data_IF_376753067379
#
_entry.id   IF_376753067379
#
_cell.length_a   1.000
_cell.length_b   1.000
_cell.length_c   1.000
_cell.angle_alpha   90.00
_cell.angle_beta   90.00
_cell.angle_gamma   90.00
#
_symmetry.space_group_name_H-M   'P 1'
#
loop_
_entity.id
_entity.type
_entity.pdbx_description
1 polymer ?
#
# COMPACT_ATOMS: atom_id res chain seq x y z
N UNK A 1 -4.34 -23.10 -32.04
CA UNK A 1 -4.89 -22.65 -30.66
C UNK A 1 -4.03 -22.04 -29.54
N UNK A 2 -3.74 -20.58 -29.42
CA UNK A 2 -2.77 -20.46 -28.42
C UNK A 2 -3.90 -20.37 -27.02
N UNK A 3 -2.91 -21.41 -26.28
CA UNK A 3 -3.71 -20.79 -24.94
C UNK A 3 -3.02 -20.29 -23.93
N UNK A 4 -3.91 -19.00 -24.19
CA UNK A 4 -2.98 -18.28 -23.04
C UNK A 4 -3.12 -18.45 -21.74
N UNK A 5 -2.64 -18.73 -20.91
CA UNK A 5 -2.57 -19.17 -19.54
C UNK A 5 -2.63 -17.73 -19.09
N UNK A 6 -4.36 -17.66 -18.22
CA UNK A 6 -4.92 -16.38 -17.39
C UNK A 6 -3.83 -16.94 -16.09
N UNK A 7 -2.99 -15.93 -16.10
CA UNK A 7 -2.37 -15.99 -14.66
C UNK A 7 -3.54 -14.71 -13.72
N UNK A 8 -3.32 -15.32 -12.18
CA UNK A 8 -4.26 -14.22 -11.26
C UNK A 8 -3.83 -13.32 -11.63
N UNK A 9 -4.74 -12.22 -11.39
CA UNK A 9 -3.97 -10.62 -10.58
C UNK A 9 -3.49 -10.58 -10.23
N UNK A 10 -1.90 -9.96 -10.02
CA UNK A 10 -1.13 -9.76 -9.41
C UNK A 10 0.37 -11.13 -9.36
N UNK A 11 -0.45 -12.09 -9.89
CA UNK A 11 1.07 -13.22 -10.05
C UNK A 11 1.68 -12.86 -11.53
N UNK A 12 3.07 -13.40 -11.41
CA UNK A 12 3.51 -13.27 -12.66
C UNK A 12 4.15 -14.85 -13.25
N UNK A 13 3.72 -15.24 -14.02
CA UNK A 13 4.50 -16.17 -15.06
C UNK A 13 5.87 -16.40 -14.80
N UNK A 14 5.95 -17.79 -14.27
CA UNK A 14 7.59 -17.90 -14.30
C UNK A 14 8.44 -17.95 -15.28
N UNK A 15 9.56 -17.32 -15.11
CA UNK A 15 10.76 -18.14 -16.13
C UNK A 15 11.35 -19.07 -16.37
N UNK A 16 11.32 -19.33 -15.09
CA UNK A 16 12.75 -20.67 -15.02
C UNK A 16 11.96 -21.50 -14.03
N UNK A 17 10.53 -21.43 -12.93
CA UNK A 17 10.09 -22.48 -12.34
C UNK A 17 8.97 -22.55 -12.45
N UNK A 18 7.98 -24.05 -12.50
CA UNK A 18 6.85 -24.63 -13.11
C UNK A 18 5.96 -23.88 -11.72
N UNK A 19 6.30 -23.19 -10.84
CA UNK A 19 4.87 -22.63 -10.09
C UNK A 19 4.77 -21.16 -10.45
N UNK A 20 3.43 -20.48 -10.47
CA UNK A 20 3.41 -19.04 -10.34
C UNK A 20 3.97 -17.93 -9.18
N UNK A 21 4.13 -16.85 -9.12
CA UNK A 21 5.41 -16.65 -8.36
C UNK A 21 4.20 -15.03 -7.73
N UNK A 22 4.32 -14.46 -6.78
CA UNK A 22 4.03 -13.01 -6.16
C UNK A 22 4.98 -12.37 -5.51
N UNK A 23 4.16 -11.17 -6.06
CA UNK A 23 5.43 -10.39 -4.99
C UNK A 23 5.04 -10.05 -3.81
N UNK A 24 6.21 -9.87 -2.64
CA UNK A 24 6.02 -9.76 -1.65
C UNK A 24 5.83 -8.33 -0.72
N UNK A 25 5.78 -7.44 -2.29
CA UNK A 25 5.51 -5.95 -1.75
C UNK A 25 6.85 -5.53 -1.56
N UNK A 26 8.35 -5.94 -1.39
CA UNK A 26 9.43 -5.14 -1.03
C UNK A 26 10.40 -5.75 -2.43
N UNK A 27 10.71 -4.82 -3.63
CA UNK A 27 11.58 -5.59 -4.83
C UNK A 27 12.62 -5.59 -4.47
N UNK A 28 13.53 -5.48 -3.20
CA UNK A 28 15.14 -5.67 -2.73
C UNK A 28 14.83 -7.46 -2.19
N UNK A 29 13.79 -7.55 -1.16
CA UNK A 29 13.25 -8.86 -0.96
C UNK A 29 12.61 -10.17 -2.01
N UNK A 30 12.10 -9.39 -3.04
CA UNK A 30 11.91 -9.95 -4.21
C UNK A 30 12.83 -10.94 -4.88
N UNK A 31 14.02 -9.96 -5.03
CA UNK A 31 15.24 -10.25 -5.79
C UNK A 31 16.40 -11.18 -5.15
N UNK A 32 15.86 -11.26 -3.59
CA UNK A 32 16.76 -12.18 -2.91
C UNK A 32 16.16 -13.24 -3.18
N UNK A 33 14.87 -13.70 -2.99
CA UNK A 33 14.24 -14.75 -2.97
C UNK A 33 13.92 -15.54 -4.58
N UNK A 34 14.48 -14.29 -5.39
CA UNK A 34 14.46 -14.90 -6.24
C UNK A 34 12.95 -15.09 -7.86
N UNK A 35 13.28 -14.71 -8.85
CA UNK A 35 12.27 -15.29 -9.81
C UNK A 35 10.99 -14.30 -9.48
N UNK A 36 11.49 -13.55 -8.91
CA UNK A 36 10.26 -12.15 -8.95
C UNK A 36 9.25 -12.34 -8.07
N UNK A 37 9.62 -12.91 -6.87
CA UNK A 37 9.14 -13.04 -5.34
C UNK A 37 8.96 -14.44 -5.24
N UNK A 38 7.98 -14.73 -4.36
CA UNK A 38 7.50 -15.53 -3.39
C UNK A 38 6.54 -16.54 -4.69
N UNK A 39 6.92 -17.98 -4.39
CA UNK A 39 6.03 -19.09 -4.95
C UNK A 39 4.83 -19.26 -4.50
N UNK A 40 3.63 -20.00 -5.19
CA UNK A 40 2.44 -20.41 -4.55
C UNK A 40 2.78 -21.24 -3.83
N UNK A 41 2.19 -21.85 -2.85
CA UNK A 41 2.41 -23.17 -2.14
C UNK A 41 3.68 -23.01 -1.40
N UNK A 42 4.38 -22.21 -0.61
CA UNK A 42 5.33 -21.99 -0.04
C UNK A 42 5.04 -20.81 1.17
N UNK A 43 6.00 -21.26 2.23
CA UNK A 43 5.91 -20.47 3.52
C UNK A 43 6.86 -19.87 4.01
N UNK A 44 7.21 -18.32 3.57
CA UNK A 44 8.18 -17.64 4.16
C UNK A 44 8.55 -17.17 5.84
N UNK A 45 9.32 -18.16 6.66
CA UNK A 45 9.53 -17.48 7.62
C UNK A 45 10.04 -16.16 8.24
N UNK A 46 9.69 -15.38 8.23
CA UNK A 46 10.55 -14.19 8.82
C UNK A 46 11.47 -13.94 10.22
N UNK A 47 12.63 -14.68 10.88
CA UNK A 47 13.38 -14.24 11.79
C UNK A 47 13.97 -12.66 11.50
N UNK A 48 13.42 -12.20 12.87
CA UNK A 48 14.05 -10.79 13.31
C UNK A 48 13.86 -11.03 14.78
N UNK A 49 15.25 -11.19 15.07
CA UNK A 49 16.22 -11.41 16.22
C UNK A 49 16.36 -9.92 17.05
N UNK A 50 16.03 -8.64 16.03
CA UNK A 50 16.12 -7.62 16.91
C UNK A 50 15.05 -7.27 17.48
N UNK A 51 14.64 -7.28 18.30
CA UNK A 51 13.40 -6.77 19.40
C UNK A 51 13.14 -5.11 19.34
N UNK A 52 14.32 -5.01 18.91
CA UNK A 52 13.79 -2.73 18.99
C UNK A 52 13.69 -2.31 17.66
N UNK A 53 14.07 -3.32 16.74
CA UNK A 53 13.92 -2.93 14.77
C UNK A 53 12.26 -3.39 14.95
N UNK A 54 11.52 -2.38 14.40
CA UNK A 54 9.88 -2.76 13.71
C UNK A 54 10.15 -3.34 12.39
N UNK A 55 11.27 -3.98 11.73
CA UNK A 55 11.45 -4.64 10.05
C UNK A 55 10.55 -5.41 9.94
N UNK A 56 10.03 -6.46 11.49
CA UNK A 56 9.37 -7.92 11.23
C UNK A 56 7.68 -7.38 10.96
N UNK A 57 7.36 -5.92 11.51
CA UNK A 57 6.20 -5.50 11.35
C UNK A 57 5.83 -4.73 9.89
N UNK A 58 7.07 -4.40 9.62
CA UNK A 58 7.14 -3.61 8.38
C UNK A 58 6.66 -5.03 7.41
N UNK A 59 7.35 -5.61 7.84
CA UNK A 59 8.10 -7.14 6.42
C UNK A 59 6.32 -7.34 6.34
N UNK A 60 5.44 -7.39 6.95
CA UNK A 60 4.22 -8.01 7.43
C UNK A 60 3.15 -7.29 6.77
N UNK A 61 3.37 -5.35 7.07
CA UNK A 61 2.22 -4.75 6.19
C UNK A 61 2.84 -4.83 4.73
N UNK A 62 4.02 -4.74 4.63
CA UNK A 62 4.07 -4.59 3.28
C UNK A 62 3.66 -6.14 2.35
N UNK A 63 3.36 -7.21 2.75
CA UNK A 63 3.23 -8.45 2.35
C UNK A 63 1.47 -8.41 2.57
N UNK A 64 0.82 -7.57 3.30
CA UNK A 64 -0.46 -7.75 3.43
C UNK A 64 -1.27 -6.84 2.29
N UNK A 65 -0.41 -5.04 2.26
CA UNK A 65 -0.61 -3.81 1.30
C UNK A 65 -0.35 -5.00 -0.14
N UNK A 66 0.54 -5.46 -0.26
CA UNK A 66 0.72 -6.22 -1.34
C UNK A 66 -0.59 -7.12 -2.46
N UNK A 67 -1.02 -8.01 -0.83
CA UNK A 67 -1.73 -9.16 -1.23
C UNK A 67 -3.33 -7.93 -1.56
N UNK A 68 -3.61 -7.05 -0.82
CA UNK A 68 -4.85 -6.80 -1.10
C UNK A 68 -5.37 -5.56 -2.19
N UNK A 69 -4.14 -5.03 -2.57
CA UNK A 69 -3.25 -4.25 -4.13
C UNK A 69 -3.73 -5.27 -5.08
N UNK A 70 -3.15 -6.47 -5.00
CA UNK A 70 -3.50 -7.76 -6.48
C UNK A 70 -4.91 -8.16 -6.31
N UNK A 71 -5.65 -7.86 -5.05
CA UNK A 71 -7.34 -8.30 -4.77
C UNK A 71 -6.68 -9.89 -4.68
N UNK A 72 -6.67 -10.24 -3.84
CA UNK A 72 -6.13 -11.22 -3.23
C UNK A 72 -6.13 -11.14 -1.59
N UNK A 73 -7.29 -12.49 -1.60
CA UNK A 73 -7.82 -12.54 0.04
C UNK A 73 -6.67 -13.08 0.84
N UNK A 74 -6.66 -11.91 1.66
CA UNK A 74 -5.49 -11.80 3.18
C UNK A 74 -6.45 -12.08 3.87
N UNK A 75 -5.61 -13.33 4.98
CA UNK A 75 -5.82 -13.56 6.01
C UNK A 75 -4.76 -13.32 7.20
N UNK A 76 -5.36 -12.72 8.08
CA UNK A 76 -3.68 -11.66 9.09
C UNK A 76 -4.07 -12.41 10.61
N UNK A 77 -3.83 -13.57 10.98
CA UNK A 77 -3.81 -14.01 12.60
C UNK A 77 -2.86 -13.04 13.17
N UNK A 78 -3.32 -12.47 14.70
CA UNK A 78 -2.58 -11.46 15.61
C UNK A 78 -3.42 -9.94 15.49
N UNK A 79 -2.57 -9.49 16.15
CA UNK A 79 -3.35 -7.78 16.40
C UNK A 79 -3.32 -7.20 14.94
N UNK A 80 -5.01 -6.57 15.55
CA UNK A 80 -5.97 -6.04 14.47
C UNK A 80 -5.04 -4.50 14.48
N UNK A 81 -4.61 -4.05 15.31
CA UNK A 81 -3.52 -2.90 15.01
C UNK A 81 -2.62 -3.23 13.73
N UNK A 82 -2.10 -4.06 13.29
CA UNK A 82 -1.48 -4.35 12.36
C UNK A 82 -1.98 -3.50 11.27
N UNK A 83 -3.52 -4.01 11.19
CA UNK A 83 -3.95 -4.04 9.48
C UNK A 83 -4.23 -2.33 9.73
N UNK A 84 -4.56 -1.92 10.57
CA UNK A 84 -5.23 -0.44 10.62
C UNK A 84 -3.72 0.67 10.77
N UNK A 85 -2.85 0.37 10.63
CA UNK A 85 -1.62 0.62 10.48
C UNK A 85 -0.93 0.42 9.05
N UNK A 86 -1.55 -0.01 8.48
CA UNK A 86 -0.64 -0.70 7.09
C UNK A 86 -1.31 0.64 5.84
N UNK A 87 0.23 0.68 5.54
CA UNK A 87 0.15 2.33 4.49
C UNK A 87 -1.03 2.21 2.69
N UNK A 88 -1.49 1.44 2.74
CA UNK A 88 -2.04 1.46 1.98
C UNK A 88 -3.55 0.42 1.89
N UNK A 89 -4.28 0.47 2.80
CA UNK A 89 -5.81 0.22 3.40
C UNK A 89 -6.45 2.09 3.20
N UNK A 90 -6.98 1.94 2.00
CA UNK A 90 -7.45 3.33 2.35
C UNK A 90 -8.45 3.04 3.60
N UNK A 91 -8.70 4.38 4.60
CA UNK A 91 -8.90 4.27 6.27
C UNK A 91 -10.53 4.20 5.86
N UNK A 92 -11.06 4.59 4.64
CA UNK A 92 -12.03 4.87 4.30
C UNK A 92 -13.47 3.47 4.52
N UNK A 93 -12.49 2.24 4.33
CA UNK A 93 -12.68 0.87 4.45
C UNK A 93 -12.68 0.42 6.08
N UNK A 94 -12.27 1.78 7.19
CA UNK A 94 -12.16 1.26 8.55
C UNK A 94 -12.81 2.14 9.11
N UNK A 95 -13.23 2.61 8.80
CA UNK A 95 -14.54 3.94 9.20
C UNK A 95 -15.62 3.17 8.81
N UNK A 96 -16.15 2.22 9.77
CA UNK A 96 -18.24 1.93 9.97
C UNK A 96 -18.16 3.23 10.89
N UNK A 97 -19.03 4.30 10.35
CA UNK A 97 -20.48 4.34 10.94
C UNK A 97 -19.64 5.52 12.35
N UNK A 98 -18.79 6.38 11.47
CA UNK A 98 -18.73 7.79 12.58
C UNK A 98 -19.32 8.87 11.20
N UNK A 99 -20.40 9.46 11.13
CA UNK A 99 -20.52 10.59 10.67
C UNK A 99 -20.22 11.76 11.56
N UNK A 100 -18.90 12.17 11.32
CA UNK A 100 -18.66 13.50 12.15
C UNK A 100 -18.46 14.64 10.55
N UNK A 101 -18.97 15.43 11.26
CA UNK A 101 -19.53 16.42 10.12
C UNK A 101 -18.68 17.01 9.18
N UNK A 102 -18.95 17.59 8.14
CA UNK A 102 -18.41 18.52 7.13
C UNK A 102 -18.09 19.98 7.66
N UNK A 103 -17.00 19.91 8.89
CA UNK A 103 -16.25 21.43 8.83
C UNK A 103 -15.53 21.40 7.94
N UNK A 104 -15.65 22.29 6.50
CA UNK A 104 -15.11 22.86 5.85
C UNK A 104 -13.83 23.42 6.17
N UNK A 105 -12.94 23.46 7.43
CA UNK A 105 -12.29 24.43 7.65
C UNK A 105 -11.35 25.08 6.66
N UNK A 106 -11.59 26.34 6.77
CA UNK A 106 -10.83 26.70 5.65
C UNK A 106 -9.35 26.73 5.40
N UNK A 107 -8.75 25.86 4.81
CA UNK A 107 -7.96 25.46 4.64
C UNK A 107 -6.79 27.01 4.43
N UNK A 108 -6.01 27.56 5.46
CA UNK A 108 -4.99 28.35 5.80
C UNK A 108 -3.68 27.95 5.32
N UNK A 109 -2.87 27.42 4.48
CA UNK A 109 -1.65 27.11 4.65
C UNK A 109 -0.70 27.99 5.48
N UNK A 110 -0.45 29.46 5.43
CA UNK A 110 -0.16 30.73 5.57
C UNK A 110 -0.57 31.73 6.34
N UNK A 111 -0.81 31.63 8.28
CA UNK A 111 -1.86 32.65 8.70
C UNK A 111 -0.74 34.09 8.38
N UNK A 112 0.26 34.41 8.44
CA UNK A 112 1.17 35.22 7.81
C UNK A 112 0.34 35.97 6.31
N UNK A 113 0.10 35.09 6.05
CA UNK A 113 -0.91 36.29 4.55
C UNK A 113 -2.31 36.09 5.13
N UNK A 114 -2.76 36.26 6.00
CA UNK A 114 -4.14 36.36 6.17
C UNK A 114 -4.35 38.20 6.17
N UNK A 115 -3.38 39.34 6.29
CA UNK A 115 -3.77 40.44 6.44
C UNK A 115 -2.74 40.88 5.12
N UNK A 116 -2.51 40.65 4.56
CA UNK A 116 -1.56 41.04 2.55
C UNK A 116 -2.76 41.65 1.96
N UNK A 117 -2.40 42.27 1.83
CA UNK A 117 -3.50 43.10 0.79
C UNK A 117 -3.28 42.39 -0.69
N UNK A 118 -4.54 41.78 -1.49
CA UNK A 118 -4.22 40.96 -2.52
C UNK A 118 -3.81 41.80 -3.29
N UNK A 119 -2.11 41.79 -4.39
CA UNK A 119 -1.43 42.30 -5.18
C UNK A 119 -2.32 42.40 -6.78
N UNK A 120 -2.77 43.51 -6.51
CA UNK A 120 -2.90 43.95 -8.06
C UNK A 120 -1.84 44.00 -9.06
N UNK A 121 -2.71 43.02 -9.80
CA UNK A 121 -1.58 42.49 -11.44
C UNK A 121 -2.25 43.89 -12.43
N UNK A 122 -1.68 44.37 -13.39
CA UNK A 122 -2.13 45.00 -14.08
C UNK A 122 -2.75 44.78 -14.98
N UNK A 123 -3.42 43.82 -15.39
CA UNK A 123 -4.45 42.73 -16.24
C UNK A 123 -5.46 42.92 -15.94
N UNK A 124 -6.68 43.65 -16.43
CA UNK A 124 -7.56 43.14 -16.63
C UNK A 124 -8.34 41.68 -16.66
N UNK A 125 -8.96 41.62 -15.82
CA UNK A 125 -9.88 40.59 -16.05
C UNK A 125 -11.16 40.08 -16.50
N UNK A 126 -11.64 40.99 -17.16
CA UNK A 126 -12.64 40.97 -17.93
C UNK A 126 -12.11 40.75 -19.66
N UNK A 127 -11.72 39.89 -20.40
CA UNK A 127 -11.57 39.48 -21.73
C UNK A 127 -12.09 37.99 -21.80
#
# INVERSE_FOLDING_TARGET
>A
MSFKRRTPAGTKPPASSPSITFSTGIPSLDDVLGAGGMPSGTVLIALTPDRHSSYGDLLQKYNIAQGLHSGHGVCVFGDRELVDACMWVPQSVLLHDETQDKDQDKMTIAWRYENVKQFQTTVDANL
#
